data_IF_661226206492
#
_entry.id   IF_661226206492
#
_cell.length_a   1.000
_cell.length_b   1.000
_cell.length_c   1.000
_cell.angle_alpha   90.00
_cell.angle_beta   90.00
_cell.angle_gamma   90.00
#
_symmetry.space_group_name_H-M   'P 1'
#
loop_
_entity.id
_entity.type
_entity.pdbx_description
1 polymer ?
#
# COMPACT_ATOMS: atom_id res chain seq x y z
N UNK A 1 16.19 -5.98 -4.61
CA UNK A 1 14.80 -5.00 -4.74
C UNK A 1 14.33 -4.84 -5.86
N UNK A 2 12.79 -5.44 -6.10
CA UNK A 2 12.46 -4.89 -7.05
C UNK A 2 11.81 -3.39 -7.00
N UNK A 3 12.49 -2.76 -7.87
CA UNK A 3 12.16 -0.60 -7.74
C UNK A 3 10.84 -0.33 -7.26
N UNK A 4 10.86 -0.10 -6.19
CA UNK A 4 9.32 0.05 -5.53
C UNK A 4 9.27 1.41 -5.54
N UNK A 5 10.36 2.01 -5.84
CA UNK A 5 10.27 3.67 -6.44
C UNK A 5 9.85 3.89 -7.61
N UNK A 6 10.45 2.58 -9.11
CA UNK A 6 9.44 2.57 -10.53
C UNK A 6 8.17 2.25 -10.63
N UNK A 7 7.59 1.53 -9.37
CA UNK A 7 6.52 1.19 -9.51
C UNK A 7 5.68 2.29 -8.83
N UNK A 8 6.11 3.03 -7.91
CA UNK A 8 5.51 4.55 -7.59
C UNK A 8 5.42 5.48 -8.67
N UNK A 9 6.58 5.63 -9.27
CA UNK A 9 6.46 6.56 -10.38
C UNK A 9 5.71 6.00 -11.46
N UNK A 10 5.18 4.68 -11.93
CA UNK A 10 4.57 4.42 -12.43
C UNK A 10 3.02 4.77 -12.62
N UNK A 11 2.29 4.90 -11.57
CA UNK A 11 1.38 5.20 -10.83
C UNK A 11 0.98 6.26 -10.33
N UNK A 12 2.11 7.14 -9.60
CA UNK A 12 2.40 8.24 -9.16
C UNK A 12 2.06 8.86 -10.44
N UNK A 13 1.25 9.92 -10.63
CA UNK A 13 1.08 10.75 -11.51
C UNK A 13 2.04 12.28 -11.62
N UNK A 14 1.60 13.44 -12.30
CA UNK A 14 2.85 14.56 -12.80
C UNK A 14 2.78 14.88 -11.34
N UNK A 15 2.05 14.93 -10.42
CA UNK A 15 2.79 15.47 -8.61
C UNK A 15 3.41 14.41 -7.75
N UNK A 16 4.02 13.62 -8.54
CA UNK A 16 5.09 12.51 -7.45
C UNK A 16 4.35 11.98 -6.34
N UNK A 17 3.02 12.31 -6.43
CA UNK A 17 1.77 11.33 -5.49
C UNK A 17 1.19 10.80 -5.68
N UNK A 18 1.01 9.87 -5.19
CA UNK A 18 -0.45 8.52 -5.40
C UNK A 18 -1.56 8.93 -4.21
N UNK A 19 -2.47 9.37 -5.82
CA UNK A 19 -3.69 9.36 -5.06
C UNK A 19 -4.58 8.01 -4.32
N UNK A 20 -5.78 8.05 -3.66
CA UNK A 20 -5.95 6.84 -3.15
C UNK A 20 -6.55 6.07 -4.81
N UNK A 21 -6.98 6.63 -5.77
CA UNK A 21 -7.95 6.39 -6.45
C UNK A 21 -6.52 5.35 -7.47
N UNK A 22 -5.30 5.44 -7.40
CA UNK A 22 -3.48 5.43 -8.70
C UNK A 22 -2.96 4.27 -7.12
N UNK A 23 -3.32 4.41 -6.11
CA UNK A 23 -2.77 3.52 -5.17
C UNK A 23 -3.83 2.34 -5.09
N UNK A 24 -4.85 1.95 -5.41
CA UNK A 24 -5.79 0.90 -5.71
C UNK A 24 -5.74 -0.08 -6.83
N UNK A 25 -5.14 0.94 -7.73
CA UNK A 25 -4.99 0.59 -9.54
C UNK A 25 -3.92 -0.09 -9.23
N UNK A 26 -2.79 0.21 -8.42
CA UNK A 26 -1.37 -0.35 -8.31
C UNK A 26 -1.41 -1.55 -7.25
N UNK A 27 -2.37 -1.78 -6.55
CA UNK A 27 -2.27 -3.07 -5.32
C UNK A 27 -3.04 -3.52 -6.32
N UNK A 28 -4.19 -3.74 -7.25
CA UNK A 28 -4.71 -4.35 -8.14
C UNK A 28 -3.98 -5.03 -9.01
N UNK A 29 -3.03 -4.40 -9.58
CA UNK A 29 -1.88 -5.00 -10.83
C UNK A 29 -0.41 -5.20 -10.51
N UNK A 30 -0.20 -5.09 -9.14
CA UNK A 30 1.14 -5.61 -8.59
C UNK A 30 0.44 -6.83 -7.50
N UNK A 31 -0.05 -6.65 -7.35
CA UNK A 31 -0.87 -7.63 -6.08
C UNK A 31 -1.16 -8.76 -6.51
N UNK A 32 -1.29 -10.00 -7.06
CA UNK A 32 -1.72 -11.06 -7.64
C UNK A 32 -2.37 -11.98 -6.64
N UNK A 33 -2.33 -11.93 -5.57
CA UNK A 33 -2.58 -12.58 -4.36
C UNK A 33 -3.80 -11.58 -3.59
N UNK A 34 -4.97 -12.52 -3.94
CA UNK A 34 -6.37 -11.65 -3.69
C UNK A 34 -6.55 -11.81 -2.09
N UNK A 35 -5.98 -12.39 -1.41
CA UNK A 35 -6.35 -12.23 0.09
C UNK A 35 -5.51 -11.15 0.91
N UNK A 36 -4.34 -10.61 0.35
CA UNK A 36 -3.31 -9.81 0.47
C UNK A 36 -4.35 -8.32 -0.55
N UNK A 37 -4.12 -8.73 -1.33
CA UNK A 37 -4.89 -7.13 -2.22
C UNK A 37 -6.43 -6.86 -1.56
N UNK A 38 -7.54 -7.88 -1.10
CA UNK A 38 -8.63 -7.28 -0.30
C UNK A 38 -8.17 -6.67 0.74
N UNK A 39 -7.27 -7.31 1.37
CA UNK A 39 -6.90 -6.17 2.88
C UNK A 39 -6.21 -4.98 2.65
N UNK A 40 -5.46 -4.91 1.72
CA UNK A 40 -4.61 -3.35 1.40
C UNK A 40 -5.49 -2.32 0.70
N UNK A 41 -6.17 -3.40 0.03
CA UNK A 41 -7.54 -1.86 -0.79
C UNK A 41 -8.37 -1.60 0.77
N UNK A 42 -8.84 -2.59 1.36
CA UNK A 42 -9.40 -2.03 2.61
C UNK A 42 -9.07 -1.36 3.52
N UNK A 43 -7.65 -1.20 3.81
CA UNK A 43 -6.72 -0.81 4.75
C UNK A 43 -5.95 0.62 3.64
N UNK A 44 -6.36 0.89 2.89
CA UNK A 44 -5.82 2.06 1.76
C UNK A 44 -6.52 3.12 2.55
N UNK A 45 -7.80 3.38 2.62
CA UNK A 45 -8.13 5.07 3.08
C UNK A 45 -8.22 5.00 4.48
N UNK A 46 -7.66 4.18 4.97
CA UNK A 46 -7.56 4.07 6.70
C UNK A 46 -5.66 4.37 6.71
N UNK A 47 -4.79 3.90 5.50
CA UNK A 47 -3.10 4.30 5.83
C UNK A 47 -3.30 5.29 4.85
N UNK A 48 -3.94 6.38 4.24
CA UNK A 48 -3.77 7.77 3.28
C UNK A 48 -4.25 8.59 5.11
N UNK A 49 -5.67 8.30 5.55
CA UNK A 49 -5.99 9.42 6.37
C UNK A 49 -5.36 9.09 7.44
N UNK A 50 -4.07 8.50 7.85
CA UNK A 50 -3.09 7.95 8.96
C UNK A 50 -1.97 8.22 8.23
N UNK A 51 -1.74 8.89 7.27
CA UNK A 51 -0.34 9.17 7.28
C UNK A 51 0.07 10.47 6.00
N UNK A 52 -1.37 10.99 5.75
CA UNK A 52 -1.69 12.33 5.37
C UNK A 52 -1.68 13.40 6.21
N UNK A 53 -0.54 13.57 6.56
CA UNK A 53 -0.48 14.68 7.75
C UNK A 53 -0.69 16.18 6.99
N UNK A 54 -0.29 16.02 5.96
CA UNK A 54 -0.95 17.66 5.27
C UNK A 54 -2.73 18.13 4.64
N UNK A 55 -3.01 16.83 4.42
CA UNK A 55 -4.86 16.61 4.40
C UNK A 55 -5.16 17.03 2.73
N UNK A 56 -4.21 16.32 1.78
CA UNK A 56 -4.38 16.54 0.45
C UNK A 56 -4.67 14.96 -0.16
N UNK A 57 -4.69 14.07 0.88
CA UNK A 57 -5.25 12.74 0.40
C UNK A 57 -4.48 12.11 -0.38
N UNK A 58 -3.67 12.34 -0.24
CA UNK A 58 -2.65 11.71 -1.58
C UNK A 58 -0.90 10.99 -0.50
N UNK A 59 -0.29 9.50 -1.15
CA UNK A 59 0.83 9.59 -0.57
C UNK A 59 2.11 9.62 -1.05
N UNK A 60 3.09 10.74 -0.54
CA UNK A 60 4.54 10.47 -0.94
C UNK A 60 5.52 9.59 -1.05
N UNK A 61 5.90 9.34 -1.71
CA UNK A 61 6.79 8.30 -1.68
C UNK A 61 7.61 7.70 -0.32
N UNK A 62 7.53 8.28 0.61
CA UNK A 62 7.70 8.21 1.52
C UNK A 62 7.22 6.91 2.83
N UNK A 63 5.98 7.34 2.74
CA UNK A 63 4.83 7.23 2.97
C UNK A 63 4.23 5.58 2.17
N UNK A 64 4.46 5.49 0.76
CA UNK A 64 4.52 4.11 -0.18
C UNK A 64 5.45 3.34 0.41
N UNK A 65 7.22 3.51 0.73
CA UNK A 65 7.66 2.74 1.28
C UNK A 65 7.22 1.97 2.46
N UNK A 66 7.12 2.82 3.70
CA UNK A 66 6.09 2.54 4.71
C UNK A 66 5.12 1.35 4.30
N UNK A 67 4.20 1.42 3.43
CA UNK A 67 3.41 0.62 3.41
C UNK A 67 3.97 -0.72 2.21
N UNK A 68 4.64 -0.43 1.27
CA UNK A 68 5.89 -1.66 0.92
C UNK A 68 6.53 -2.93 1.80
N UNK A 69 6.48 -2.24 3.19
CA UNK A 69 6.69 -3.15 4.06
C UNK A 69 6.00 -3.47 4.74
N UNK A 70 4.78 -2.81 4.98
CA UNK A 70 3.55 -3.64 5.65
C UNK A 70 3.00 -4.69 4.37
N UNK A 71 3.13 -4.67 2.88
CA UNK A 71 2.56 -5.41 2.10
C UNK A 71 3.75 -6.70 1.76
N UNK A 72 4.76 -6.34 1.89
CA UNK A 72 6.17 -7.25 2.28
C UNK A 72 6.08 -8.20 4.02
N UNK A 73 5.71 -7.51 5.10
CA UNK A 73 5.15 -8.44 6.22
C UNK A 73 3.97 -9.41 6.06
N UNK A 74 3.14 -8.97 5.27
CA UNK A 74 1.60 -9.85 4.90
C UNK A 74 2.19 -10.80 4.46
N UNK A 75 3.32 -11.09 3.15
CA UNK A 75 2.92 -11.82 2.20
C UNK A 75 4.13 -13.18 3.53
N UNK A 76 5.33 -12.40 4.03
CA UNK A 76 5.63 -13.16 5.33
C UNK A 76 5.17 -13.66 6.62
N UNK A 77 3.95 -13.43 6.74
CA UNK A 77 2.67 -13.64 7.95
C UNK A 77 1.96 -14.97 7.10
N UNK A 78 1.67 -14.54 6.07
CA UNK A 78 0.88 -15.54 4.79
C UNK A 78 1.67 -17.36 5.02
N UNK A 79 3.61 -16.84 4.30
CA UNK A 79 4.14 -17.63 4.01
C UNK A 79 4.13 -18.61 5.26
N UNK A 80 4.25 -17.76 6.59
CA UNK A 80 4.39 -18.50 8.11
C UNK A 80 3.18 -19.22 8.83
N UNK A 81 2.06 -19.40 8.05
CA UNK A 81 0.52 -19.46 8.41
C UNK A 81 -0.02 -18.46 10.00
N UNK A 82 0.51 -16.81 9.85
CA UNK A 82 0.12 -16.47 10.61
C UNK A 82 -0.90 -15.84 10.39
N UNK A 83 -1.90 -15.93 11.30
CA UNK A 83 -3.04 -14.64 11.22
C UNK A 83 -2.61 -13.51 10.77
N UNK A 84 -2.94 -13.14 9.46
CA UNK A 84 -3.13 -11.57 8.80
C UNK A 84 -3.85 -10.41 9.76
N UNK A 85 -4.64 -10.57 10.59
CA UNK A 85 -5.39 -9.87 11.26
C UNK A 85 -4.87 -9.78 12.95
N UNK A 86 -4.39 -9.30 12.86
CA UNK A 86 -4.01 -8.64 14.68
C UNK A 86 -5.00 -7.41 14.56
N UNK A 87 -5.85 -7.90 14.98
CA UNK A 87 -6.93 -7.02 15.46
C UNK A 87 -6.80 -6.23 16.59
N UNK A 88 -5.35 -5.65 16.97
CA UNK A 88 -5.26 -4.44 17.81
C UNK A 88 -5.18 -3.15 16.99
N UNK A 89 -6.58 -3.13 16.93
CA UNK A 89 -7.32 -1.43 16.46
C UNK A 89 -6.73 -0.56 17.83
#
# INVERSE_FOLDING_TARGET
MEDIEKMFKKYAGNNELLSEAEFKEMIEAEIWEDDIKERLLKRVPKIIKRKDDDGDGQLSFEEFKVFSRLVKKLQEKKEKGQPLDDDSE
#
